data_IF_321084106538
#
_entry.id   IF_321084106538
#
_cell.length_a   1.000
_cell.length_b   1.000
_cell.length_c   1.000
_cell.angle_alpha   90.00
_cell.angle_beta   90.00
_cell.angle_gamma   90.00
#
_symmetry.space_group_name_H-M   'P 1'
#
loop_
_entity.id
_entity.type
_entity.pdbx_description
1 polymer ?
#
# COMPACT_ATOMS: atom_id res chain seq x y z
N UNK A 1 -41.56 -63.73 7.66
CA UNK A 1 -42.33 -63.74 6.38
C UNK A 1 -41.24 -62.33 5.74
N UNK A 2 -41.15 -63.31 4.45
CA UNK A 2 -40.14 -62.10 3.24
C UNK A 2 -39.53 -61.43 3.43
N UNK A 3 -38.53 -61.14 3.12
CA UNK A 3 -37.44 -61.53 1.86
C UNK A 3 -36.68 -61.09 1.34
N UNK A 4 -35.36 -61.19 1.55
CA UNK A 4 -34.08 -61.12 1.25
C UNK A 4 -33.85 -60.34 -0.59
N UNK A 5 -33.56 -59.49 -0.86
CA UNK A 5 -33.05 -58.83 -2.43
C UNK A 5 -31.70 -58.72 -1.91
N UNK A 6 -30.76 -59.38 -2.42
CA UNK A 6 -29.22 -58.78 -2.94
C UNK A 6 -29.79 -59.24 -4.31
N UNK A 7 -28.57 -57.36 -4.93
CA UNK A 7 -28.01 -57.95 -5.62
C UNK A 7 -26.26 -58.05 -6.07
N UNK A 8 -25.61 -58.44 -6.72
CA UNK A 8 -24.28 -58.81 -6.71
C UNK A 8 -23.50 -57.88 -7.42
N UNK A 9 -22.37 -57.70 -7.24
CA UNK A 9 -21.28 -57.38 -7.89
C UNK A 9 -21.33 -56.49 -9.70
N UNK A 10 -20.57 -55.59 -9.40
CA UNK A 10 -19.71 -55.01 -10.52
C UNK A 10 -18.51 -54.39 -10.35
N UNK A 11 -17.44 -55.40 -10.65
CA UNK A 11 -16.09 -54.80 -10.45
C UNK A 11 -15.53 -54.01 -11.70
N UNK A 12 -15.67 -52.27 -11.28
CA UNK A 12 -14.68 -51.84 -12.51
C UNK A 12 -13.65 -51.24 -11.44
N UNK A 13 -12.66 -52.00 -12.32
CA UNK A 13 -11.26 -51.48 -12.08
C UNK A 13 -10.93 -50.57 -12.26
N UNK A 14 -10.77 -49.49 -11.26
CA UNK A 14 -9.96 -47.98 -11.34
C UNK A 14 -8.49 -48.29 -11.92
N UNK A 15 -7.87 -47.91 -12.91
CA UNK A 15 -7.26 -47.61 -14.24
C UNK A 15 -6.44 -46.21 -13.03
N UNK A 16 -5.39 -46.34 -12.18
CA UNK A 16 -4.35 -45.48 -11.51
C UNK A 16 -3.41 -44.64 -12.92
N UNK A 17 -3.93 -43.37 -13.16
CA UNK A 17 -3.47 -42.07 -13.92
C UNK A 17 -2.61 -41.42 -13.37
N UNK A 18 -1.33 -41.66 -13.91
CA UNK A 18 -0.51 -40.49 -12.98
C UNK A 18 -0.36 -39.19 -12.85
N UNK A 19 -1.58 -38.37 -12.32
CA UNK A 19 -1.51 -37.35 -11.75
C UNK A 19 -2.46 -36.47 -10.40
N UNK A 20 -2.10 -37.84 -9.44
CA UNK A 20 -2.45 -37.81 -8.09
C UNK A 20 -1.99 -37.04 -7.64
N UNK A 21 -0.81 -36.36 -7.81
CA UNK A 21 0.47 -35.28 -7.27
C UNK A 21 -0.07 -34.08 -6.93
N UNK A 22 -0.92 -33.27 -7.72
CA UNK A 22 -1.27 -31.98 -7.89
C UNK A 22 -2.29 -31.43 -7.03
N UNK A 23 -3.07 -32.57 -6.79
CA UNK A 23 -4.16 -32.07 -5.87
C UNK A 23 -4.18 -31.93 -4.45
N UNK A 24 -3.02 -32.30 -3.79
CA UNK A 24 -3.02 -32.52 -2.12
C UNK A 24 -2.43 -31.22 -2.01
N UNK A 25 -2.34 -30.13 -2.80
CA UNK A 25 -1.79 -28.98 -2.47
C UNK A 25 -2.49 -27.74 -2.25
N UNK A 26 -4.13 -27.57 -2.94
CA UNK A 26 -4.67 -26.48 -2.80
C UNK A 26 -5.77 -26.59 -2.01
N UNK A 27 -5.71 -27.01 -0.59
CA UNK A 27 -6.87 -26.77 0.66
C UNK A 27 -6.24 -27.00 1.66
N UNK A 28 -4.96 -26.78 1.61
CA UNK A 28 -4.54 -26.57 2.92
C UNK A 28 -4.88 -24.45 3.36
N UNK A 29 -5.49 -24.07 2.95
CA UNK A 29 -6.39 -22.90 3.86
C UNK A 29 -5.67 -23.15 4.99
N UNK A 30 -4.57 -22.46 5.83
CA UNK A 30 -4.78 -22.31 6.88
C UNK A 30 -5.87 -21.69 7.41
N UNK A 31 -6.52 -22.07 8.65
CA UNK A 31 -7.53 -21.71 9.66
C UNK A 31 -6.98 -20.10 10.08
N UNK A 32 -7.64 -19.17 9.57
CA UNK A 32 -7.49 -17.86 9.71
C UNK A 32 -7.24 -17.97 11.37
N UNK A 33 -6.32 -17.96 12.20
CA UNK A 33 -6.70 -18.12 13.50
C UNK A 33 -7.20 -16.55 14.00
N UNK A 34 -8.62 -16.95 14.24
CA UNK A 34 -9.34 -16.07 14.88
C UNK A 34 -8.07 -15.45 16.01
N UNK A 35 -7.51 -14.38 16.02
CA UNK A 35 -6.49 -13.84 16.78
C UNK A 35 -7.21 -13.67 18.22
N UNK A 36 -7.68 -14.38 19.19
CA UNK A 36 -8.12 -14.13 20.29
C UNK A 36 -7.60 -12.52 20.53
N UNK A 37 -8.40 -11.58 20.71
CA UNK A 37 -7.69 -10.33 21.07
C UNK A 37 -7.90 -10.60 22.55
N UNK A 38 -6.98 -10.87 23.12
CA UNK A 38 -6.65 -10.33 24.73
C UNK A 38 -6.30 -9.46 24.50
N UNK A 39 -7.43 -8.53 25.06
CA UNK A 39 -7.31 -6.65 25.01
C UNK A 39 -6.39 -6.37 25.85
N UNK A 40 -4.90 -6.50 25.14
CA UNK A 40 -3.87 -5.47 25.38
C UNK A 40 -4.17 -4.12 25.19
N UNK A 41 -4.12 -3.27 26.39
CA UNK A 41 -4.31 -1.71 25.83
C UNK A 41 -3.10 -1.57 25.33
N UNK A 42 -3.42 -0.09 24.13
CA UNK A 42 -2.40 -0.33 23.16
C UNK A 42 -1.99 1.07 23.92
N UNK A 43 -0.49 0.69 24.06
CA UNK A 43 0.27 1.52 24.62
C UNK A 43 0.65 3.10 23.76
N UNK A 44 0.16 4.30 24.07
CA UNK A 44 -0.44 5.40 23.79
C UNK A 44 0.26 6.61 24.30
N UNK A 45 1.66 6.97 23.48
CA UNK A 45 2.52 8.54 23.79
C UNK A 45 1.23 9.44 23.01
N UNK A 46 1.36 10.80 23.85
CA UNK A 46 0.27 12.09 23.31
C UNK A 46 1.27 13.33 23.51
N UNK A 47 1.72 13.81 22.14
CA UNK A 47 2.01 14.71 22.30
C UNK A 47 1.73 16.43 21.40
N UNK A 48 1.44 17.17 22.31
CA UNK A 48 1.22 18.80 21.67
C UNK A 48 2.04 19.71 22.41
N UNK A 49 1.79 20.80 21.38
CA UNK A 49 2.53 21.84 22.00
C UNK A 49 1.58 23.27 23.04
N UNK A 50 0.32 23.01 22.55
CA UNK A 50 -0.40 23.57 23.55
C UNK A 50 -0.61 22.61 24.80
N UNK A 51 -0.62 22.73 26.00
CA UNK A 51 -0.40 22.04 27.38
C UNK A 51 -1.98 21.32 27.44
N UNK A 52 -3.16 22.48 27.03
CA UNK A 52 -4.38 22.29 27.07
C UNK A 52 -5.23 21.00 26.33
N UNK A 53 -4.65 21.24 25.33
CA UNK A 53 -5.33 20.33 24.05
C UNK A 53 -4.15 18.51 24.34
N UNK A 54 -2.85 18.38 25.08
CA UNK A 54 -2.05 17.62 25.46
C UNK A 54 -3.47 17.10 26.54
N UNK A 55 -3.31 17.77 27.50
CA UNK A 55 -4.29 17.11 29.04
C UNK A 55 -5.54 16.66 28.71
N UNK A 56 -6.38 17.17 27.58
CA UNK A 56 -7.56 17.12 27.22
C UNK A 56 -7.69 15.92 26.18
N UNK A 57 -6.90 15.62 25.76
CA UNK A 57 -6.42 14.32 25.09
C UNK A 57 -5.89 13.02 26.00
N UNK A 58 -5.49 13.28 26.87
CA UNK A 58 -5.12 12.17 27.67
C UNK A 58 -5.76 12.10 28.46
N UNK A 59 -7.44 13.10 28.99
CA UNK A 59 -8.30 13.00 30.10
C UNK A 59 -9.05 11.85 29.59
N UNK A 60 -8.97 12.07 28.23
CA UNK A 60 -10.12 10.99 27.22
C UNK A 60 -9.44 10.26 27.08
N UNK A 61 -8.41 9.54 26.75
CA UNK A 61 -7.79 8.49 26.54
C UNK A 61 -7.68 7.54 28.26
N UNK A 62 -7.56 8.42 28.91
CA UNK A 62 -7.51 7.57 30.07
C UNK A 62 -8.78 6.79 31.14
N UNK A 63 -9.78 7.20 30.15
CA UNK A 63 -10.98 7.19 30.38
C UNK A 63 -11.42 5.58 29.81
N UNK A 64 -10.80 5.06 29.09
CA UNK A 64 -10.89 3.96 28.58
C UNK A 64 -9.67 2.59 28.00
N UNK A 65 -10.57 1.53 28.72
CA UNK A 65 -9.67 0.58 28.72
C UNK A 65 -8.54 -0.29 27.68
N UNK A 66 -9.18 0.35 26.27
CA UNK A 66 -8.49 0.17 24.93
C UNK A 66 -7.27 0.79 25.02
N UNK A 67 -7.10 1.72 25.58
CA UNK A 67 -5.48 2.76 25.87
C UNK A 67 -4.93 2.72 26.78
N UNK A 68 -4.02 2.45 26.96
CA UNK A 68 -2.69 3.15 27.75
C UNK A 68 -2.20 4.28 27.87
N UNK A 69 -1.98 5.31 28.20
CA UNK A 69 -1.19 6.37 27.83
C UNK A 69 -0.06 6.26 28.60
N UNK A 70 1.13 6.56 28.29
CA UNK A 70 2.36 6.39 28.03
C UNK A 70 3.32 7.87 28.10
N UNK A 71 4.35 7.47 28.99
CA UNK A 71 5.21 9.16 29.22
C UNK A 71 6.04 9.39 28.23
N UNK A 72 6.85 8.36 27.25
CA UNK A 72 7.79 8.34 26.75
C UNK A 72 7.59 7.58 25.23
N UNK A 73 8.22 8.38 24.23
CA UNK A 73 7.26 8.24 23.08
C UNK A 73 8.05 6.23 22.75
N UNK A 74 9.19 5.72 23.23
CA UNK A 74 9.96 4.63 23.32
C UNK A 74 8.95 3.99 23.74
N UNK A 75 8.50 4.44 24.44
CA UNK A 75 7.39 3.00 25.43
C UNK A 75 5.75 2.92 24.60
N UNK A 76 6.24 3.84 23.86
CA UNK A 76 4.40 3.63 22.73
C UNK A 76 4.27 2.77 21.24
N UNK A 77 3.52 2.40 21.42
CA UNK A 77 3.01 1.47 19.91
C UNK A 77 2.48 2.54 19.08
N UNK A 78 1.70 3.50 19.80
CA UNK A 78 1.20 4.79 19.07
C UNK A 78 1.60 5.44 19.39
N UNK A 79 2.57 6.92 18.86
CA UNK A 79 2.02 8.61 19.25
C UNK A 79 1.49 8.99 18.75
N UNK A 80 0.68 9.99 19.28
CA UNK A 80 -0.29 10.77 18.48
C UNK A 80 0.19 12.14 19.30
N UNK A 81 0.23 12.89 17.83
CA UNK A 81 0.28 14.32 17.37
C UNK A 81 -0.51 15.65 17.52
N UNK A 82 -0.68 16.32 18.29
CA UNK A 82 -1.75 17.11 18.28
C UNK A 82 -1.22 18.61 17.66
N UNK A 83 -1.54 19.11 16.47
CA UNK A 83 -1.25 20.23 16.21
C UNK A 83 -2.20 21.21 15.63
N UNK A 84 -2.02 22.71 15.20
CA UNK A 84 -3.00 22.94 14.53
C UNK A 84 -2.61 22.92 12.98
N UNK A 85 -1.81 23.06 12.75
CA UNK A 85 -0.78 23.15 11.16
C UNK A 85 0.10 22.05 10.95
N UNK A 86 0.43 21.57 9.79
CA UNK A 86 1.98 20.80 9.56
C UNK A 86 2.58 21.32 9.25
N UNK A 87 3.36 22.46 10.18
CA UNK A 87 4.67 23.27 10.09
C UNK A 87 6.25 21.95 9.98
N UNK A 88 7.11 22.94 9.57
CA UNK A 88 8.31 22.07 9.60
C UNK A 88 8.81 22.05 10.98
N UNK A 89 8.27 22.31 12.07
CA UNK A 89 8.18 21.99 13.28
C UNK A 89 7.48 20.86 13.69
N UNK A 90 6.36 20.59 13.31
CA UNK A 90 5.59 19.60 13.42
C UNK A 90 6.43 18.43 13.17
N UNK A 91 6.56 18.60 11.57
CA UNK A 91 7.20 17.32 10.56
C UNK A 91 8.83 17.14 11.41
N UNK A 92 9.11 17.94 12.21
CA UNK A 92 10.18 17.77 12.95
C UNK A 92 10.07 16.98 14.13
N UNK A 93 9.17 16.86 14.95
CA UNK A 93 8.81 16.70 15.85
C UNK A 93 8.41 14.49 15.94
N UNK A 94 7.56 14.81 15.04
CA UNK A 94 7.38 13.64 14.24
C UNK A 94 7.95 12.66 13.96
N UNK A 95 9.68 13.22 13.06
CA UNK A 95 10.38 12.23 13.06
C UNK A 95 11.11 12.38 13.94
N UNK A 96 11.16 13.25 15.25
CA UNK A 96 11.90 13.19 16.60
C UNK A 96 11.70 11.73 17.49
N UNK A 97 10.06 11.79 17.57
CA UNK A 97 9.12 10.33 17.88
C UNK A 97 9.74 9.06 17.12
N UNK A 98 9.87 8.80 16.05
CA UNK A 98 10.10 7.32 15.42
C UNK A 98 11.66 7.37 15.72
N UNK A 99 11.89 5.95 15.73
CA UNK A 99 12.70 5.33 15.69
C UNK A 99 12.79 3.94 15.14
N UNK A 100 13.46 3.81 14.62
CA UNK A 100 14.00 2.11 14.19
C UNK A 100 12.25 2.03 13.43
N UNK A 101 11.67 2.62 12.59
CA UNK A 101 9.76 2.68 12.66
C UNK A 101 8.93 2.19 13.27
N UNK A 102 9.00 2.66 14.99
CA UNK A 102 8.38 2.89 16.21
C UNK A 102 8.34 4.09 16.90
N UNK A 103 7.45 4.67 17.42
CA UNK A 103 6.18 4.27 17.35
C UNK A 103 5.49 4.52 15.89
N UNK A 104 4.17 3.68 15.97
CA UNK A 104 3.65 4.34 14.39
C UNK A 104 2.60 6.03 15.01
N UNK A 105 2.86 6.71 14.01
CA UNK A 105 2.47 7.92 14.09
C UNK A 105 0.84 7.99 13.56
N UNK A 106 0.66 8.83 14.64
CA UNK A 106 -1.07 9.23 14.22
C UNK A 106 -1.05 11.08 14.74
N UNK A 107 -1.46 11.95 13.48
CA UNK A 107 -1.61 13.07 13.86
C UNK A 107 -3.07 13.65 13.44
N UNK A 108 -3.22 14.52 14.68
CA UNK A 108 -4.37 15.24 15.43
C UNK A 108 -4.40 16.79 14.33
N UNK A 109 -5.32 17.49 13.33
CA UNK A 109 -4.53 18.63 12.84
C UNK A 109 -6.06 19.54 12.63
N UNK A 110 -5.45 20.70 12.82
CA UNK A 110 -7.18 21.56 12.79
C UNK A 110 -7.20 21.88 11.26
N UNK A 111 -6.08 22.30 10.18
CA UNK A 111 -6.35 22.14 8.72
C UNK A 111 -5.04 21.55 8.49
N UNK A 112 -5.30 20.68 6.88
CA UNK A 112 -4.47 20.03 6.40
C UNK A 112 -4.81 20.45 5.39
N UNK A 113 -3.79 21.27 4.40
CA UNK A 113 -3.60 21.61 2.89
C UNK A 113 -2.57 20.28 2.09
N UNK A 114 -2.35 20.28 1.04
CA UNK A 114 -2.12 19.49 -0.05
C UNK A 114 -0.88 18.89 0.60
N UNK A 115 0.31 20.21 0.62
CA UNK A 115 1.68 20.07 1.19
C UNK A 115 2.15 19.67 2.81
N UNK A 116 0.88 20.01 3.71
CA UNK A 116 0.90 19.45 4.53
C UNK A 116 0.54 18.27 4.54
N UNK A 117 -0.24 17.29 3.79
CA UNK A 117 -0.39 16.03 3.77
C UNK A 117 0.83 14.70 2.79
N UNK A 118 1.41 15.61 2.38
CA UNK A 118 2.89 15.11 1.68
C UNK A 118 3.78 15.30 2.82
N UNK A 119 3.70 16.29 3.51
CA UNK A 119 4.87 16.09 4.78
C UNK A 119 4.61 15.27 5.57
N UNK A 120 3.58 14.63 6.29
CA UNK A 120 2.99 13.94 7.11
C UNK A 120 3.10 12.91 6.41
N UNK A 121 3.05 12.58 5.33
CA UNK A 121 3.13 10.94 4.75
C UNK A 121 4.56 10.93 4.70
N UNK A 122 5.36 12.06 4.21
CA UNK A 122 7.19 11.64 4.83
C UNK A 122 7.83 11.25 5.99
N UNK A 123 6.99 12.05 6.94
CA UNK A 123 7.41 11.60 8.31
C UNK A 123 6.74 10.16 8.70
N UNK A 124 6.13 9.68 8.13
CA UNK A 124 5.62 8.38 7.95
C UNK A 124 4.39 8.48 9.07
N UNK A 125 3.35 9.20 9.11
CA UNK A 125 2.14 9.45 9.99
C UNK A 125 1.35 8.19 9.16
N UNK A 126 0.67 7.14 9.67
CA UNK A 126 -0.12 6.19 9.50
C UNK A 126 -1.53 6.40 9.49
N UNK A 127 -2.15 7.45 10.62
CA UNK A 127 -3.52 7.85 11.21
C UNK A 127 -3.30 9.12 10.86
N UNK A 128 -4.15 9.94 10.08
CA UNK A 128 -4.68 11.37 10.34
C UNK A 128 -6.24 11.40 10.42
N UNK A 129 -6.59 12.47 11.49
CA UNK A 129 -7.88 12.72 11.94
C UNK A 129 -7.88 13.81 12.09
N UNK A 130 -8.85 14.86 11.48
CA UNK A 130 -9.28 16.14 11.79
C UNK A 130 -9.77 16.56 13.53
N UNK A 131 -8.96 17.64 13.95
CA UNK A 131 -9.60 18.02 15.34
C UNK A 131 -10.94 18.43 15.53
N UNK A 132 -11.46 18.52 14.49
CA UNK A 132 -13.64 18.99 14.68
C UNK A 132 -14.09 17.40 14.69
N UNK A 133 -13.35 16.07 14.07
CA UNK A 133 -13.95 14.79 14.16
C UNK A 133 -13.01 13.87 15.26
N UNK A 134 -12.20 14.55 16.09
CA UNK A 134 -11.58 13.63 16.99
C UNK A 134 -12.19 13.87 18.15
N UNK A 135 -13.18 12.56 18.40
CA UNK A 135 -13.76 12.23 19.38
C UNK A 135 -13.09 11.47 20.09
N UNK A 136 -13.78 11.08 21.70
CA UNK A 136 -12.94 10.30 22.06
C UNK A 136 -13.06 8.45 21.85
N UNK A 137 -14.38 8.65 21.22
CA UNK A 137 -14.13 7.62 20.24
C UNK A 137 -14.01 7.33 19.04
N UNK A 138 -13.86 8.16 18.37
CA UNK A 138 -12.68 8.52 17.22
C UNK A 138 -11.54 8.28 17.15
N UNK A 139 -10.89 8.89 18.27
CA UNK A 139 -9.48 8.59 18.25
C UNK A 139 -9.25 7.34 19.14
N UNK A 140 -9.55 6.76 19.61
CA UNK A 140 -9.41 5.34 20.21
C UNK A 140 -9.59 4.45 18.81
N UNK A 141 -10.67 4.25 18.22
CA UNK A 141 -10.92 3.87 16.86
C UNK A 141 -9.88 3.63 15.73
N UNK A 142 -9.20 5.04 15.62
CA UNK A 142 -8.25 5.37 14.74
C UNK A 142 -6.62 4.99 15.27
N UNK A 143 -6.40 4.88 16.91
CA UNK A 143 -5.64 4.74 17.98
C UNK A 143 -5.11 2.81 17.47
N UNK A 144 -6.40 2.15 17.57
CA UNK A 144 -6.77 0.91 17.86
C UNK A 144 -6.17 -0.01 16.04
N UNK A 145 -6.83 0.82 15.43
CA UNK A 145 -6.47 0.58 13.80
C UNK A 145 -5.10 1.02 13.16
N UNK A 146 -4.20 1.98 13.37
CA UNK A 146 -2.70 2.54 13.54
C UNK A 146 -2.14 1.53 14.35
N UNK A 147 -2.82 1.12 15.69
CA UNK A 147 -1.55 -0.22 15.84
C UNK A 147 -1.45 -1.37 15.20
N UNK A 148 -2.53 -1.71 14.82
CA UNK A 148 -2.93 -3.05 13.95
C UNK A 148 -2.39 -3.00 12.94
N UNK A 149 -2.16 -1.75 12.24
CA UNK A 149 -1.16 -1.08 11.11
C UNK A 149 -1.68 -0.89 9.68
N UNK A 150 -3.00 -0.55 10.15
CA UNK A 150 -4.08 -0.24 9.27
C UNK A 150 -3.85 1.24 9.30
N UNK A 151 -3.75 1.75 7.84
CA UNK A 151 -4.21 3.70 7.86
C UNK A 151 -5.34 3.80 7.89
N UNK A 152 -5.55 4.86 8.41
CA UNK A 152 -6.47 5.75 8.82
C UNK A 152 -6.45 7.30 8.22
N UNK A 153 -7.17 7.33 7.33
CA UNK A 153 -7.10 8.91 6.40
C UNK A 153 -8.36 9.11 6.34
N UNK A 154 -8.99 10.55 6.41
CA UNK A 154 -10.74 11.24 6.11
C UNK A 154 -10.38 10.72 4.45
N UNK A 155 -11.81 10.42 3.61
CA UNK A 155 -11.29 10.11 2.94
C UNK A 155 -11.57 10.85 1.73
N UNK A 156 -11.99 12.10 2.23
CA UNK A 156 -11.32 13.07 1.16
C UNK A 156 -9.84 13.52 1.21
N UNK A 157 -9.21 13.68 2.50
CA UNK A 157 -7.70 13.59 2.50
C UNK A 157 -6.98 12.42 1.13
N UNK A 158 -7.83 11.48 1.28
CA UNK A 158 -6.96 10.75 0.60
C UNK A 158 -7.26 10.51 -0.96
N UNK A 159 -8.78 11.46 -1.05
CA UNK A 159 -8.73 11.28 -2.67
C UNK A 159 -7.70 12.62 -3.17
N UNK A 160 -7.32 13.63 -2.40
CA UNK A 160 -6.31 15.04 -2.74
C UNK A 160 -4.90 14.21 -2.46
N UNK A 161 -4.43 13.26 -1.89
CA UNK A 161 -3.00 12.29 -1.64
C UNK A 161 -3.02 11.53 -3.14
N UNK A 162 -3.96 11.04 -3.54
CA UNK A 162 -4.05 10.66 -4.90
C UNK A 162 -4.11 11.07 -6.11
N UNK A 163 -4.35 12.46 -5.96
CA UNK A 163 -4.56 13.57 -6.89
C UNK A 163 -2.92 14.00 -6.57
N UNK A 164 -1.93 14.26 -5.70
CA UNK A 164 -1.38 14.60 -6.04
C UNK A 164 0.38 13.73 -6.44
N UNK A 165 -0.05 12.36 -6.04
CA UNK A 165 1.07 11.50 -6.44
C UNK A 165 0.88 11.38 -7.83
N UNK A 166 -0.84 11.22 -8.54
CA UNK A 166 -0.73 11.24 -9.60
C UNK A 166 0.15 12.70 -10.82
N UNK A 167 -0.10 13.49 -9.49
CA UNK A 167 0.75 15.27 -10.27
C UNK A 167 2.15 15.17 -10.38
N UNK A 168 2.59 14.58 -9.36
CA UNK A 168 4.14 13.86 -9.08
C UNK A 168 4.54 13.29 -10.33
N UNK A 169 4.12 12.21 -10.33
CA UNK A 169 4.15 11.19 -11.51
C UNK A 169 4.15 11.82 -12.80
N UNK A 170 3.15 12.76 -13.21
CA UNK A 170 2.81 13.74 -14.28
C UNK A 170 4.11 14.62 -14.68
N UNK A 171 4.40 15.60 -13.26
CA UNK A 171 5.21 16.43 -13.69
C UNK A 171 6.29 16.59 -13.37
N UNK A 172 6.95 15.22 -12.72
CA UNK A 172 8.21 15.26 -12.29
C UNK A 172 9.34 14.05 -12.31
N UNK A 173 8.23 13.06 -13.32
CA UNK A 173 8.49 11.71 -13.32
C UNK A 173 8.51 11.52 -14.92
N UNK A 174 7.47 12.02 -15.89
CA UNK A 174 7.08 12.07 -17.14
C UNK A 174 8.52 12.89 -17.91
N UNK A 175 8.65 13.66 -17.52
CA UNK A 175 9.81 15.00 -18.23
C UNK A 175 10.76 14.22 -18.04
N UNK A 176 11.30 13.76 -16.83
CA UNK A 176 12.34 12.68 -16.93
C UNK A 176 12.36 11.22 -17.58
N UNK A 177 11.41 11.11 -18.21
CA UNK A 177 10.92 9.62 -18.84
C UNK A 177 11.22 8.66 -17.41
N UNK A 178 10.63 8.54 -16.25
CA UNK A 178 10.61 7.98 -15.21
C UNK A 178 9.23 7.94 -14.79
N UNK A 179 8.84 6.80 -14.76
CA UNK A 179 7.66 6.63 -14.44
C UNK A 179 7.74 5.33 -13.20
N UNK A 180 6.95 4.96 -12.26
CA UNK A 180 6.69 3.92 -11.58
C UNK A 180 6.91 2.63 -11.65
N UNK A 181 6.34 2.62 -12.89
CA UNK A 181 6.81 1.43 -14.08
C UNK A 181 7.89 0.99 -14.64
N UNK A 182 8.50 2.14 -14.36
CA UNK A 182 9.88 1.88 -15.57
C UNK A 182 9.76 2.32 -16.92
N UNK A 183 8.59 2.33 -17.52
CA UNK A 183 8.23 2.60 -19.03
C UNK A 183 7.39 3.82 -19.16
N UNK A 184 7.86 4.85 -19.78
CA UNK A 184 7.16 5.70 -20.64
C UNK A 184 5.72 5.42 -21.39
N UNK A 185 4.73 6.14 -21.84
CA UNK A 185 3.44 5.75 -22.42
C UNK A 185 3.94 5.23 -24.03
N UNK A 186 5.02 6.37 -24.47
CA UNK A 186 5.98 5.79 -25.70
C UNK A 186 6.17 4.51 -25.88
N UNK A 187 7.20 3.89 -24.85
CA UNK A 187 8.00 2.65 -24.76
C UNK A 187 6.59 1.70 -24.65
N UNK A 188 6.08 1.87 -23.21
CA UNK A 188 4.68 0.83 -23.74
C UNK A 188 3.85 0.72 -24.84
N UNK A 189 3.75 1.87 -25.76
CA UNK A 189 3.30 1.84 -26.83
C UNK A 189 4.10 0.71 -27.70
N UNK A 190 5.27 0.80 -27.75
CA UNK A 190 5.95 0.28 -28.78
C UNK A 190 6.25 -0.87 -28.52
N UNK A 191 6.53 -1.25 -27.06
CA UNK A 191 6.69 -2.89 -26.65
C UNK A 191 5.05 -3.82 -26.79
N UNK A 192 4.36 -2.81 -26.56
CA UNK A 192 2.74 -3.64 -26.78
C UNK A 192 2.62 -4.16 -28.67
N UNK A 193 3.37 -3.22 -29.29
CA UNK A 193 3.40 -3.57 -31.10
C UNK A 193 4.28 -4.36 -31.22
N UNK A 194 5.32 -4.56 -30.80
CA UNK A 194 6.03 -5.43 -30.52
C UNK A 194 6.40 -6.85 -29.98
N UNK A 195 5.08 -7.34 -28.72
CA UNK A 195 4.59 -8.03 -28.72
C UNK A 195 3.76 -9.08 -29.32
N UNK A 196 2.78 -7.97 -29.67
CA UNK A 196 1.97 -8.34 -31.23
C UNK A 196 2.74 -8.70 -32.57
N UNK A 197 3.72 -8.69 -32.68
CA UNK A 197 4.73 -9.64 -33.62
C UNK A 197 5.37 -8.47 -34.97
N UNK A 198 5.27 -7.21 -34.42
CA UNK A 198 5.24 -5.78 -35.60
C UNK A 198 6.78 -5.71 -35.79
N UNK A 199 7.45 -5.54 -37.20
CA UNK A 199 8.81 -5.20 -37.23
C UNK A 199 8.86 -3.61 -36.56
N UNK A 200 10.10 -3.35 -36.75
CA UNK A 200 10.78 -2.17 -36.32
C UNK A 200 9.85 -0.95 -37.52
N UNK A 201 9.93 -1.46 -38.94
CA UNK A 201 9.43 -0.55 -40.09
C UNK A 201 7.71 -0.28 -39.84
N UNK A 202 6.80 -1.40 -39.36
CA UNK A 202 5.15 -1.90 -39.50
C UNK A 202 5.04 -0.59 -38.11
N UNK A 203 5.91 -0.76 -37.39
CA UNK A 203 5.50 0.14 -35.72
C UNK A 203 5.91 1.41 -36.48
N UNK A 204 6.85 1.78 -36.86
CA UNK A 204 6.91 2.92 -37.11
C UNK A 204 6.06 3.66 -38.22
N UNK A 205 5.65 3.01 -38.96
CA UNK A 205 4.17 3.48 -39.89
C UNK A 205 3.18 3.41 -38.89
N UNK A 206 3.10 2.54 -38.00
CA UNK A 206 1.62 2.81 -37.23
C UNK A 206 1.92 3.93 -36.03
N UNK A 207 2.47 4.28 -36.16
CA UNK A 207 3.36 5.27 -34.59
C UNK A 207 3.45 6.73 -35.20
N UNK A 208 3.62 6.77 -36.43
CA UNK A 208 4.06 8.15 -37.81
C UNK A 208 5.45 8.27 -36.98
N UNK A 209 6.06 7.68 -36.86
CA UNK A 209 7.53 7.66 -36.78
C UNK A 209 8.92 7.27 -37.74
N UNK A 210 9.68 7.59 -37.79
CA UNK A 210 11.24 6.97 -38.47
C UNK A 210 11.60 5.31 -37.52
N UNK A 211 11.78 4.58 -38.39
CA UNK A 211 12.81 3.13 -37.96
C UNK A 211 13.63 3.57 -37.06
N UNK A 212 14.20 4.71 -37.26
CA UNK A 212 15.28 5.03 -36.49
C UNK A 212 14.76 5.28 -35.12
N UNK A 213 13.93 6.48 -34.92
CA UNK A 213 13.10 6.45 -33.91
C UNK A 213 12.53 5.26 -32.89
N UNK A 214 11.96 4.14 -33.93
CA UNK A 214 11.85 3.15 -33.03
C UNK A 214 13.21 2.03 -32.68
N UNK A 215 13.80 2.31 -33.25
CA UNK A 215 15.33 1.56 -32.79
C UNK A 215 15.72 2.23 -31.67
N UNK A 216 15.89 3.34 -31.65
CA UNK A 216 16.73 4.48 -30.56
C UNK A 216 15.64 4.33 -29.34
N UNK A 217 14.18 3.95 -29.59
CA UNK A 217 13.30 3.66 -27.96
C UNK A 217 13.50 2.56 -27.50
N UNK A 218 13.48 1.59 -28.13
CA UNK A 218 14.09 0.38 -28.12
C UNK A 218 15.49 0.14 -27.62
N UNK A 219 16.53 0.55 -28.22
CA UNK A 219 17.73 0.44 -27.54
C UNK A 219 17.85 1.30 -26.35
N UNK A 220 17.52 2.68 -26.19
CA UNK A 220 17.28 3.07 -24.96
C UNK A 220 16.95 2.86 -23.78
N UNK A 221 15.59 1.87 -24.38
CA UNK A 221 15.00 1.07 -23.29
C UNK A 221 15.75 -0.08 -22.65
N UNK A 222 15.83 -0.95 -23.23
CA UNK A 222 16.94 -2.46 -22.91
C UNK A 222 18.21 -1.58 -22.32
N UNK A 223 18.81 -0.54 -22.46
CA UNK A 223 20.31 -0.21 -22.11
C UNK A 223 19.62 0.12 -20.83
N UNK A 224 18.43 0.80 -20.51
CA UNK A 224 18.31 1.73 -19.37
C UNK A 224 17.61 0.83 -18.52
N UNK A 225 17.32 -0.54 -18.74
CA UNK A 225 16.17 -1.45 -17.58
C UNK A 225 17.42 -2.76 -17.59
N UNK A 226 18.70 -2.88 -18.23
CA UNK A 226 19.57 -3.75 -18.48
C UNK A 226 19.36 -5.03 -18.83
N UNK A 227 18.39 -4.70 -19.90
CA UNK A 227 17.27 -5.89 -20.96
C UNK A 227 18.00 -6.41 -22.02
N UNK A 228 18.70 -7.91 -22.60
CA UNK A 228 19.38 -8.25 -23.19
C UNK A 228 18.88 -7.95 -24.44
N UNK A 229 17.47 -8.06 -25.21
CA UNK A 229 17.09 -7.77 -26.35
C UNK A 229 15.40 -7.28 -26.46
N UNK A 230 14.97 -7.32 -27.50
CA UNK A 230 13.52 -6.55 -27.69
C UNK A 230 12.43 -7.89 -26.95
N UNK A 231 12.45 -9.04 -27.46
CA UNK A 231 12.06 -9.92 -26.74
C UNK A 231 12.30 -10.40 -25.20
N UNK A 232 13.13 -9.67 -24.09
CA UNK A 232 13.72 -9.56 -23.21
C UNK A 232 12.59 -9.01 -22.40
N UNK A 233 12.51 -7.43 -23.15
CA UNK A 233 11.66 -6.19 -23.02
C UNK A 233 10.42 -6.69 -22.90
N UNK A 234 9.75 -6.97 -24.13
CA UNK A 234 8.28 -7.80 -23.87
C UNK A 234 7.91 -9.04 -22.69
N UNK A 235 9.26 -9.90 -22.81
CA UNK A 235 8.74 -10.83 -21.47
C UNK A 235 8.74 -10.09 -19.99
N UNK A 236 9.91 -9.08 -19.81
CA UNK A 236 9.80 -7.96 -18.79
C UNK A 236 8.28 -7.38 -18.83
N UNK A 237 7.88 -7.11 -19.65
CA UNK A 237 6.74 -5.71 -19.59
C UNK A 237 5.39 -6.69 -19.57
N UNK A 238 5.30 -7.56 -19.88
CA UNK A 238 4.36 -8.64 -19.82
C UNK A 238 4.59 -9.54 -18.21
N UNK A 239 5.60 -9.47 -17.69
CA UNK A 239 5.62 -10.07 -16.20
C UNK A 239 5.65 -9.00 -15.20
N UNK A 240 5.67 -7.88 -15.34
CA UNK A 240 5.34 -6.45 -14.54
C UNK A 240 3.94 -6.14 -14.71
N UNK A 241 2.94 -6.88 -15.83
CA UNK A 241 1.79 -6.06 -16.00
C UNK A 241 1.61 -4.98 -16.59
N UNK A 242 2.62 -4.65 -17.72
CA UNK A 242 2.83 -3.24 -18.30
C UNK A 242 1.86 -3.60 -19.69
N UNK A 243 2.21 -4.35 -20.02
CA UNK A 243 1.80 -4.11 -21.41
C UNK A 243 0.85 -5.48 -21.37
#
# INVERSE_FOLDING_TARGET
MLSSYQPSGCGLSLVEGPFDGLRAHLLASKPTEARSMSSTAVATYVHARDPISQAGVVAQLRMRPEVRVVDTPAEATVAVMIADAVDDNTTRDLRAMRKDGRPRLMLVATSVDDAAMVAAAEAGVAGLLRRCDASGETLIKTIVKVASGDGEVPPDLLGRLLEQVGRLQRQVLAPRGLTFTGLTPRETQVLRLVADGFDTGEIALRMCYSERTVKNVLHDLTTRLQLRNRTHAVAYAVREGLI
#
